data_IF_354313667692
#
_entry.id   IF_354313667692
#
_cell.length_a   1.000
_cell.length_b   1.000
_cell.length_c   1.000
_cell.angle_alpha   90.00
_cell.angle_beta   90.00
_cell.angle_gamma   90.00
#
_symmetry.space_group_name_H-M   'P 1'
#
loop_
_entity.id
_entity.type
_entity.pdbx_description
1 polymer ?
#
# COMPACT_ATOMS: atom_id res chain seq x y z
N UNK A 1 -0.29 11.37 -29.31
CA UNK A 1 0.57 11.56 -28.36
C UNK A 1 0.96 9.83 -27.65
N UNK A 2 1.85 9.63 -27.43
CA UNK A 2 2.36 8.21 -26.89
C UNK A 2 1.91 8.46 -25.91
N UNK A 3 1.10 7.55 -24.64
CA UNK A 3 1.23 7.91 -23.45
C UNK A 3 2.26 7.68 -22.39
N UNK A 4 3.41 6.86 -23.07
CA UNK A 4 4.41 6.35 -22.82
C UNK A 4 5.71 7.39 -22.67
N UNK A 5 6.01 8.14 -23.37
CA UNK A 5 6.07 9.70 -23.69
C UNK A 5 6.14 10.46 -22.80
N UNK A 6 4.91 10.51 -22.47
CA UNK A 6 3.89 11.74 -21.95
C UNK A 6 4.10 11.26 -20.00
N UNK A 7 4.16 9.77 -20.34
CA UNK A 7 4.42 9.40 -18.54
C UNK A 7 5.69 9.77 -18.50
N UNK A 8 6.81 9.23 -18.80
CA UNK A 8 8.44 9.31 -18.60
C UNK A 8 8.62 10.68 -18.36
N UNK A 9 7.89 12.09 -19.10
CA UNK A 9 7.68 13.29 -19.02
C UNK A 9 6.83 13.42 -17.25
N UNK A 10 6.36 12.56 -16.95
CA UNK A 10 6.12 12.65 -15.69
C UNK A 10 4.66 13.82 -16.23
N UNK A 11 3.62 13.55 -16.63
CA UNK A 11 2.24 14.31 -17.23
C UNK A 11 1.78 13.96 -16.27
N UNK A 12 0.89 15.07 -15.32
CA UNK A 12 -0.03 14.19 -14.46
C UNK A 12 -1.42 13.53 -15.42
N UNK A 13 -1.70 13.83 -16.15
CA UNK A 13 -2.95 13.18 -16.87
C UNK A 13 -2.51 12.17 -17.58
N UNK A 14 -1.45 11.68 -18.05
CA UNK A 14 -0.64 10.46 -18.29
C UNK A 14 -0.79 9.46 -17.01
N UNK A 15 -0.24 10.28 -16.07
CA UNK A 15 0.04 9.11 -15.14
C UNK A 15 -1.21 8.83 -14.59
N UNK A 16 -2.08 9.80 -14.13
CA UNK A 16 -3.83 9.42 -13.79
C UNK A 16 -4.30 8.07 -15.08
N UNK A 17 -4.24 8.48 -16.17
CA UNK A 17 -4.95 6.97 -17.25
C UNK A 17 -4.08 5.89 -16.81
N UNK A 18 -2.15 6.56 -17.07
CA UNK A 18 -1.82 4.97 -16.53
C UNK A 18 -2.61 4.04 -15.31
N UNK A 19 -2.99 4.63 -14.38
CA UNK A 19 -3.20 4.34 -12.98
C UNK A 19 -4.39 3.65 -13.61
N UNK A 20 -5.54 4.51 -14.05
CA UNK A 20 -6.56 4.26 -13.71
C UNK A 20 -6.63 3.04 -14.74
N UNK A 21 -5.80 2.91 -16.03
CA UNK A 21 -5.87 1.83 -16.70
C UNK A 21 -5.33 0.05 -16.03
N UNK A 22 -4.60 0.50 -14.78
CA UNK A 22 -3.74 -0.25 -14.09
C UNK A 22 -5.28 -0.77 -13.26
N UNK A 23 -5.71 0.39 -12.98
CA UNK A 23 -6.93 -0.18 -11.79
C UNK A 23 -8.21 -1.48 -12.64
N UNK A 24 -8.03 -0.83 -13.83
CA UNK A 24 -9.75 -1.26 -14.28
C UNK A 24 -9.19 -2.31 -15.57
N UNK A 25 -8.12 -2.14 -16.43
CA UNK A 25 -8.08 -2.78 -17.59
C UNK A 25 -6.94 -3.65 -17.24
N UNK A 26 -7.08 -5.41 -16.94
CA UNK A 26 -6.07 -5.96 -17.03
C UNK A 26 -5.40 -6.53 -18.36
N UNK A 27 -5.70 -6.43 -19.29
CA UNK A 27 -5.42 -6.79 -20.99
C UNK A 27 -4.05 -5.35 -20.69
N UNK A 28 -4.70 -3.66 -21.03
CA UNK A 28 -4.08 -3.14 -21.07
C UNK A 28 -2.86 -2.53 -20.34
N UNK A 29 -2.98 -3.08 -19.05
CA UNK A 29 -2.26 -3.22 -17.55
C UNK A 29 -1.18 -4.35 -17.97
N UNK A 30 -1.34 -5.32 -18.52
CA UNK A 30 -0.44 -6.05 -18.55
C UNK A 30 0.43 -5.75 -19.93
N UNK A 31 -0.11 -5.10 -21.07
CA UNK A 31 0.92 -4.02 -22.01
C UNK A 31 1.55 -3.60 -21.57
N UNK A 32 0.80 -2.35 -20.59
CA UNK A 32 1.48 -1.23 -20.27
C UNK A 32 2.82 -1.22 -19.32
N UNK A 33 2.52 -2.31 -18.36
CA UNK A 33 3.67 -3.08 -17.10
C UNK A 33 4.71 -3.73 -17.58
N UNK A 34 4.66 -4.56 -18.78
CA UNK A 34 5.69 -4.81 -19.85
C UNK A 34 6.49 -3.90 -20.13
N UNK A 35 6.23 -3.05 -20.85
CA UNK A 35 7.14 -2.01 -21.82
C UNK A 35 7.64 -0.89 -20.71
N UNK A 36 7.20 -0.92 -19.38
CA UNK A 36 7.69 0.17 -17.94
C UNK A 36 8.86 -0.71 -17.24
N UNK A 37 8.73 -2.10 -17.14
CA UNK A 37 9.29 -2.65 -16.30
C UNK A 37 10.56 -2.77 -15.87
N UNK A 38 11.05 -2.83 -16.80
CA UNK A 38 12.92 -2.33 -16.89
C UNK A 38 13.14 -1.27 -16.24
N UNK A 39 12.49 -0.35 -16.29
CA UNK A 39 12.85 0.98 -15.68
C UNK A 39 11.89 1.40 -13.84
N UNK A 40 11.67 0.34 -13.64
CA UNK A 40 11.31 0.11 -12.15
C UNK A 40 11.49 -0.67 -11.04
N UNK A 41 11.30 -0.59 -9.90
CA UNK A 41 11.94 -1.17 -8.85
C UNK A 41 13.05 -0.11 -8.16
N UNK A 42 13.56 0.75 -8.37
CA UNK A 42 14.28 2.53 -8.47
C UNK A 42 14.17 2.35 -6.96
N UNK A 43 12.82 3.13 -6.44
CA UNK A 43 11.62 4.29 -5.30
C UNK A 43 12.18 3.38 -4.45
N UNK A 44 12.10 4.21 -3.39
CA UNK A 44 11.94 3.77 -2.19
C UNK A 44 10.49 4.23 -1.79
N UNK A 45 9.87 3.34 -0.93
CA UNK A 45 8.48 2.87 -0.67
C UNK A 45 8.84 3.25 0.97
N UNK A 46 7.50 4.28 0.93
CA UNK A 46 7.31 4.82 2.34
C UNK A 46 5.72 4.13 2.61
N UNK A 47 5.69 3.41 3.73
CA UNK A 47 4.56 3.34 4.25
C UNK A 47 4.03 3.94 5.27
N UNK A 48 2.88 5.10 5.62
CA UNK A 48 2.84 5.89 6.47
C UNK A 48 1.27 5.29 6.91
N UNK A 49 0.90 4.74 8.36
CA UNK A 49 0.18 4.12 8.84
C UNK A 49 -0.50 4.42 10.27
N UNK A 50 -1.58 4.30 10.99
CA UNK A 50 -1.81 5.14 12.51
C UNK A 50 -3.56 5.09 12.00
N UNK A 51 -3.89 4.90 13.50
CA UNK A 51 -5.16 5.12 13.39
C UNK A 51 -5.94 6.45 12.79
N UNK A 52 -7.40 6.54 11.89
CA UNK A 52 -8.27 7.47 11.40
C UNK A 52 -7.93 8.66 12.86
N UNK A 53 -8.08 9.95 12.30
CA UNK A 53 -7.95 10.99 12.78
C UNK A 53 -6.19 11.19 13.24
N UNK A 54 -5.19 10.58 13.19
CA UNK A 54 -4.15 10.55 13.50
C UNK A 54 -3.18 11.81 12.79
N UNK A 55 -4.25 12.48 11.71
CA UNK A 55 -3.12 13.81 10.87
C UNK A 55 -2.56 13.04 9.90
N UNK A 56 -2.36 11.84 9.70
CA UNK A 56 -1.84 11.36 7.95
C UNK A 56 -1.57 12.16 6.97
N UNK A 57 -2.85 12.38 6.38
CA UNK A 57 -2.36 13.42 5.55
C UNK A 57 -2.02 14.41 5.26
N UNK A 58 -2.40 15.49 6.33
CA UNK A 58 -1.84 16.83 6.08
C UNK A 58 -0.57 17.33 7.05
N UNK A 59 -0.11 15.81 8.01
CA UNK A 59 1.50 15.65 7.89
C UNK A 59 2.06 15.47 6.52
N UNK A 60 2.09 14.15 6.19
CA UNK A 60 2.23 13.62 4.19
C UNK A 60 2.81 14.92 3.26
N UNK A 61 1.52 15.94 3.36
CA UNK A 61 1.24 17.12 2.20
C UNK A 61 2.54 18.00 3.15
N UNK A 62 2.88 18.18 4.31
CA UNK A 62 3.76 19.35 4.78
C UNK A 62 5.04 18.56 4.39
N UNK A 63 5.27 17.46 4.70
CA UNK A 63 6.56 16.71 4.47
C UNK A 63 6.95 16.47 3.47
N UNK A 64 6.10 16.33 2.66
CA UNK A 64 6.40 16.22 1.18
C UNK A 64 6.70 17.68 0.43
N UNK A 65 6.19 18.71 1.05
CA UNK A 65 6.75 19.60 0.57
C UNK A 65 8.46 20.11 1.26
N UNK A 66 8.66 20.11 2.10
CA UNK A 66 10.10 19.52 3.27
C UNK A 66 11.02 18.84 2.08
N UNK A 67 10.26 17.85 1.85
CA UNK A 67 11.04 16.26 1.16
C UNK A 67 11.87 16.85 -0.19
N UNK A 68 10.83 17.69 -0.99
CA UNK A 68 11.16 18.54 -2.40
C UNK A 68 12.53 19.32 -2.00
N UNK A 69 12.29 19.93 -0.82
CA UNK A 69 13.51 21.25 -0.69
C UNK A 69 14.95 20.68 -0.96
N UNK A 70 14.48 19.14 0.21
CA UNK A 70 16.09 18.56 0.06
C UNK A 70 16.37 17.77 -1.02
N UNK A 71 15.41 17.82 -1.90
CA UNK A 71 16.08 17.21 -3.61
C UNK A 71 15.33 16.08 -4.11
N UNK A 72 14.47 15.65 -3.12
CA UNK A 72 13.25 14.74 -3.54
C UNK A 72 11.82 14.88 -4.81
N UNK A 73 11.95 13.60 -5.11
CA UNK A 73 10.56 14.15 -5.72
C UNK A 73 9.36 12.87 -5.21
N UNK A 74 8.86 13.12 -4.40
CA UNK A 74 7.66 12.26 -3.71
C UNK A 74 6.28 12.32 -4.64
N UNK A 75 5.71 11.77 -4.72
CA UNK A 75 4.09 11.28 -4.43
C UNK A 75 3.42 10.15 -3.71
N UNK A 76 2.22 10.33 -3.76
CA UNK A 76 1.21 9.66 -2.62
C UNK A 76 0.33 9.12 -3.06
N UNK A 77 0.73 8.13 -2.71
CA UNK A 77 -0.81 6.68 -3.21
C UNK A 77 -1.82 6.64 -1.84
N UNK A 78 -2.44 7.28 -2.06
CA UNK A 78 -3.74 6.35 -0.48
C UNK A 78 -4.64 5.76 -0.86
N UNK A 79 -4.21 4.85 0.32
CA UNK A 79 -5.08 3.15 0.02
C UNK A 79 -6.30 3.61 0.78
N UNK A 80 -7.87 3.65 0.11
CA UNK A 80 -8.74 4.05 0.79
C UNK A 80 -9.75 2.75 0.52
N UNK A 81 -10.56 2.64 1.61
CA UNK A 81 -11.55 1.86 2.02
C UNK A 81 -12.56 1.42 0.33
N UNK A 82 -13.14 0.09 0.16
CA UNK A 82 -13.56 0.33 -1.54
C UNK A 82 -15.43 0.62 -1.33
N UNK A 83 -15.39 1.96 -1.99
CA UNK A 83 -17.24 2.05 -2.31
C UNK A 83 -18.09 0.71 -2.33
N UNK A 84 -19.14 0.53 -1.56
CA UNK A 84 -20.06 -0.94 -2.25
C UNK A 84 -20.91 -0.02 -3.00
N UNK A 85 -20.94 1.27 -3.37
CA UNK A 85 -21.73 2.11 -4.51
C UNK A 85 -20.91 1.86 -6.06
N UNK A 86 -19.92 2.86 -5.78
CA UNK A 86 -19.15 2.97 -7.40
C UNK A 86 -17.83 2.06 -7.15
N UNK A 87 -17.20 0.99 -6.25
CA UNK A 87 -16.51 0.96 -6.54
C UNK A 87 -14.76 1.10 -6.76
N UNK A 88 -14.95 2.11 -6.10
CA UNK A 88 -13.95 3.41 -6.23
C UNK A 88 -13.37 3.47 -4.62
N UNK A 89 -12.88 4.43 -4.78
CA UNK A 89 -12.07 5.04 -3.40
C UNK A 89 -13.04 6.06 -2.32
N UNK A 90 -13.97 5.51 -1.36
CA UNK A 90 -14.64 5.73 -0.63
C UNK A 90 -14.40 7.05 -0.13
N UNK A 91 -13.66 7.67 0.45
CA UNK A 91 -12.88 9.19 1.07
C UNK A 91 -11.84 10.16 -0.01
N UNK A 92 -11.90 9.65 -1.69
CA UNK A 92 -12.04 10.17 -2.71
C UNK A 92 -10.96 11.14 -3.26
N UNK A 93 -10.96 10.68 -4.17
CA UNK A 93 -9.70 11.68 -4.74
C UNK A 93 -9.43 12.97 -5.31
N UNK A 94 -10.98 13.52 -5.31
CA UNK A 94 -11.12 14.80 -5.08
C UNK A 94 -10.45 15.55 -4.30
N UNK A 95 -10.71 15.67 -2.81
CA UNK A 95 -10.08 16.02 -1.84
C UNK A 95 -8.91 16.27 -2.02
N UNK A 96 -8.04 15.08 -2.09
CA UNK A 96 -6.91 15.19 -1.92
C UNK A 96 -6.44 15.56 -2.91
N UNK A 97 -6.53 15.28 -4.17
CA UNK A 97 -6.31 16.22 -5.68
C UNK A 97 -6.27 17.97 -5.69
N UNK A 98 -6.82 18.27 -4.46
CA UNK A 98 -6.81 19.91 -4.48
C UNK A 98 -5.60 20.30 -3.78
N UNK A 99 -4.83 19.10 -2.26
CA UNK A 99 -4.23 19.32 -1.44
C UNK A 99 -2.79 19.33 -2.73
N UNK A 100 -2.85 18.29 -3.37
CA UNK A 100 -1.84 17.61 -4.71
C UNK A 100 -1.53 18.97 -5.52
N UNK A 101 -2.22 20.03 -5.77
CA UNK A 101 -1.40 21.13 -6.29
C UNK A 101 -0.62 22.05 -5.38
N UNK A 102 -1.38 22.79 -4.02
CA UNK A 102 -0.50 23.39 -3.28
C UNK A 102 0.81 22.71 -3.04
N UNK A 103 0.99 21.28 -3.02
CA UNK A 103 2.08 21.29 -2.67
C UNK A 103 3.03 20.98 -4.09
N UNK A 104 2.40 20.63 -5.23
CA UNK A 104 2.76 20.67 -6.22
C UNK A 104 3.28 18.43 -6.12
N UNK A 105 2.63 18.02 -5.38
CA UNK A 105 3.11 16.42 -5.30
C UNK A 105 2.08 16.04 -6.00
N UNK A 106 2.14 14.98 -6.86
CA UNK A 106 1.37 13.79 -7.35
C UNK A 106 0.66 13.21 -6.29
N UNK A 107 -0.74 13.33 -6.27
CA UNK A 107 -1.43 12.33 -4.91
C UNK A 107 -3.03 11.71 -5.71
N UNK A 108 -2.74 10.87 -5.68
CA UNK A 108 -3.55 9.73 -5.81
C UNK A 108 -4.14 9.06 -4.83
N UNK A 109 -5.98 8.43 -4.86
CA UNK A 109 -6.60 7.57 -3.97
C UNK A 109 -6.73 6.48 -4.87
N UNK A 110 -6.16 5.32 -4.27
CA UNK A 110 -6.47 3.72 -4.64
C UNK A 110 -7.41 3.06 -4.17
N UNK A 111 -8.41 2.28 -4.39
CA UNK A 111 -9.41 1.56 -3.58
C UNK A 111 -8.74 0.40 -3.31
N UNK A 112 -9.42 -0.24 -2.25
CA UNK A 112 -8.82 -1.45 -1.77
C UNK A 112 -9.01 -2.50 -2.30
N UNK A 113 -10.69 -2.52 -3.20
CA UNK A 113 -10.88 -3.69 -3.37
C UNK A 113 -11.40 -5.14 -2.35
N UNK A 114 -11.21 -5.00 -1.44
CA UNK A 114 -12.12 -6.01 -0.32
C UNK A 114 -11.71 -7.05 -0.41
N UNK A 115 -10.50 -7.87 -0.98
CA UNK A 115 -9.77 -8.64 -1.84
C UNK A 115 -8.43 -8.82 -1.22
N UNK A 116 -8.25 -9.75 -0.27
CA UNK A 116 -6.92 -10.08 0.37
C UNK A 116 -5.87 -10.49 -0.82
N UNK A 117 -4.49 -9.04 -1.22
CA UNK A 117 -3.87 -9.46 -2.48
C UNK A 117 -4.31 -8.81 -3.75
N UNK A 118 -5.78 -7.96 -3.59
CA UNK A 118 -5.91 -7.21 -5.17
C UNK A 118 -5.32 -5.77 -4.47
N UNK A 119 -5.89 -5.48 -3.46
CA UNK A 119 -5.08 -4.42 -2.66
C UNK A 119 -3.84 -4.20 -2.77
N UNK A 120 -3.26 -5.08 -3.23
CA UNK A 120 -1.82 -5.63 -3.18
C UNK A 120 -1.28 -5.18 -4.87
N UNK A 121 -1.97 -6.37 -5.62
CA UNK A 121 -1.40 -6.06 -7.04
C UNK A 121 -1.63 -3.97 -7.38
N UNK A 122 -2.60 -3.84 -7.26
CA UNK A 122 -3.44 -2.42 -7.83
C UNK A 122 -1.76 -1.46 -7.56
N UNK A 123 -2.43 -1.18 -5.98
CA UNK A 123 -0.83 -0.52 -5.51
C UNK A 123 0.37 -1.17 -6.09
N UNK A 124 0.69 -2.09 -5.98
CA UNK A 124 2.37 -2.27 -7.21
C UNK A 124 1.95 -1.80 -8.51
N UNK A 125 1.23 -1.90 -9.19
CA UNK A 125 1.40 -1.73 -10.68
C UNK A 125 1.54 0.15 -10.45
N UNK A 126 0.62 0.87 -9.80
CA UNK A 126 0.59 1.90 -9.47
C UNK A 126 1.73 2.55 -9.45
N UNK A 127 2.53 1.91 -8.01
CA UNK A 127 4.14 2.04 -7.86
C UNK A 127 4.76 2.03 -8.88
N UNK A 128 4.46 0.85 -9.84
CA UNK A 128 5.92 0.97 -10.87
C UNK A 128 5.61 2.34 -12.21
N UNK A 129 4.26 2.58 -12.52
CA UNK A 129 4.13 4.04 -12.99
C UNK A 129 4.19 5.10 -12.66
N UNK A 130 4.26 5.51 -11.55
CA UNK A 130 4.79 6.20 -10.40
C UNK A 130 6.52 6.28 -11.06
N UNK A 131 7.36 5.16 -10.62
CA UNK A 131 8.36 5.21 -10.51
C UNK A 131 9.13 5.40 -12.13
N UNK A 132 8.23 5.20 -13.19
CA UNK A 132 8.70 5.09 -14.53
C UNK A 132 8.52 7.08 -15.06
N UNK A 133 7.66 7.44 -14.21
CA UNK A 133 7.25 8.80 -14.36
C UNK A 133 8.54 9.47 -13.41
N UNK A 134 9.34 8.99 -12.91
CA UNK A 134 10.28 9.58 -12.35
C UNK A 134 10.37 9.94 -10.79
N UNK A 135 9.22 9.37 -9.89
CA UNK A 135 9.01 9.51 -8.59
C UNK A 135 9.64 8.80 -7.90
N UNK A 136 10.40 9.49 -6.85
CA UNK A 136 11.14 8.89 -5.72
C UNK A 136 11.37 9.92 -4.29
N UNK A 137 10.59 9.28 -3.08
CA UNK A 137 10.11 8.43 -2.78
C UNK A 137 8.72 7.93 -3.31
N UNK A 138 8.29 7.09 -3.31
CA UNK A 138 6.18 7.11 -3.18
C UNK A 138 5.86 6.47 -1.98
N UNK A 139 4.98 7.31 -1.80
CA UNK A 139 4.63 7.54 -0.09
C UNK A 139 2.99 6.74 -0.54
N UNK A 140 2.84 6.11 0.98
CA UNK A 140 1.45 4.98 0.50
C UNK A 140 0.92 4.99 2.00
N UNK A 141 -0.15 5.87 2.07
CA UNK A 141 -0.99 6.26 3.46
C UNK A 141 -2.28 5.26 3.33
N UNK A 142 -2.29 4.68 4.68
CA UNK A 142 -3.81 4.00 5.20
C UNK A 142 -4.77 5.03 5.51
N UNK A 143 -5.84 4.61 5.40
CA UNK A 143 -7.13 5.39 6.29
C UNK A 143 -7.16 5.08 7.52
N UNK A 144 -6.24 4.09 7.90
CA UNK A 144 -6.81 3.78 9.46
C UNK A 144 -7.56 2.73 9.55
N UNK A 145 -8.10 1.85 8.70
CA UNK A 145 -9.40 1.10 9.16
C UNK A 145 -9.36 -0.32 8.22
N UNK A 146 -8.89 -1.21 9.41
CA UNK A 146 -8.45 -2.65 9.49
C UNK A 146 -7.23 -2.99 8.88
N UNK A 147 -7.58 -4.05 7.96
CA UNK A 147 -6.09 -5.02 7.95
C UNK A 147 -4.83 -4.44 6.83
N UNK A 148 -5.08 -3.61 6.57
CA UNK A 148 -4.16 -2.46 5.37
C UNK A 148 -3.07 -2.29 5.69
N UNK A 149 -2.94 -2.23 7.09
CA UNK A 149 -1.98 -1.69 7.92
C UNK A 149 -0.48 -2.42 7.67
N UNK A 150 -0.99 -3.77 8.00
CA UNK A 150 0.16 -5.30 7.45
C UNK A 150 0.35 -4.98 6.39
N UNK A 151 -0.39 -5.18 5.47
CA UNK A 151 -0.46 -5.16 3.85
C UNK A 151 0.66 -3.91 3.31
N UNK A 152 0.16 -2.79 4.02
CA UNK A 152 1.13 -1.80 3.48
C UNK A 152 3.05 -1.77 4.17
N UNK A 153 3.05 -2.49 5.18
CA UNK A 153 4.23 -2.61 5.88
C UNK A 153 5.01 -3.80 4.97
N UNK A 154 4.32 -4.92 4.41
CA UNK A 154 4.51 -5.75 3.50
C UNK A 154 5.33 -5.19 2.49
N UNK A 155 4.91 -4.02 2.03
CA UNK A 155 5.08 -2.94 0.54
C UNK A 155 6.12 -2.35 1.04
N UNK A 156 6.02 -1.50 2.03
CA UNK A 156 6.98 -0.70 2.33
C UNK A 156 8.36 -0.52 3.14
N UNK A 157 9.38 -0.07 2.06
CA UNK A 157 11.28 -0.23 2.28
C UNK A 157 11.12 0.65 4.00
N UNK A 158 10.07 1.42 4.24
CA UNK A 158 10.25 1.98 5.71
C UNK A 158 8.78 2.18 5.80
N UNK A 159 8.84 1.87 7.31
CA UNK A 159 7.10 1.95 8.29
C UNK A 159 7.15 2.94 8.81
N UNK A 160 6.70 3.58 8.47
CA UNK A 160 5.99 4.87 9.69
C UNK A 160 5.02 4.70 10.37
N UNK A 161 4.59 4.81 11.47
CA UNK A 161 3.39 4.50 12.50
C UNK A 161 3.36 5.58 13.11
N UNK A 162 2.25 6.37 13.37
CA UNK A 162 1.63 7.80 13.57
C UNK A 162 0.51 7.58 14.06
N UNK A 163 0.38 7.87 15.59
CA UNK A 163 -0.25 7.75 16.70
C UNK A 163 -0.27 9.58 16.70
N UNK A 164 -1.69 9.58 17.80
CA UNK A 164 -2.12 10.98 18.03
C UNK A 164 -2.31 11.12 20.03
N UNK A 165 -1.95 12.14 20.07
CA UNK A 165 -2.91 12.27 22.07
C UNK A 165 -4.18 11.96 21.92
N UNK A 166 -4.96 11.79 23.12
CA UNK A 166 -6.03 11.69 23.85
C UNK A 166 -7.17 11.13 22.80
N UNK A 167 -6.51 9.88 22.08
CA UNK A 167 -7.38 8.59 21.38
C UNK A 167 -7.24 7.61 21.98
N UNK A 168 -8.36 7.01 22.54
CA UNK A 168 -8.18 5.45 23.00
C UNK A 168 -7.46 4.56 22.04
N UNK A 169 -7.76 5.00 20.43
CA UNK A 169 -7.74 4.32 19.90
C UNK A 169 -5.88 4.08 19.69
N UNK A 170 -5.28 5.08 20.21
CA UNK A 170 -3.70 5.09 20.09
C UNK A 170 -2.82 3.78 20.98
N UNK A 171 -3.32 4.00 22.45
CA UNK A 171 -3.03 2.98 23.33
C UNK A 171 -3.67 1.41 22.59
N UNK A 172 -5.12 1.42 21.76
CA UNK A 172 -5.27 0.04 21.76
C UNK A 172 -4.24 -0.68 20.09
N UNK A 173 -3.88 0.75 19.80
CA UNK A 173 -3.08 0.52 18.00
C UNK A 173 -2.02 -0.17 18.81
N UNK A 174 -1.28 0.40 19.82
CA UNK A 174 0.26 -0.10 20.17
C UNK A 174 -0.42 -1.84 21.19
N UNK A 175 -1.28 -2.54 21.31
CA UNK A 175 -1.87 -3.91 21.56
C UNK A 175 -1.78 -3.76 20.24
N UNK A 176 -2.52 -4.19 19.07
CA UNK A 176 -2.65 -4.47 18.07
C UNK A 176 -1.64 -5.07 17.23
N UNK A 177 0.01 -4.88 17.43
CA UNK A 177 0.49 -5.40 17.20
C UNK A 177 1.84 -4.67 16.21
N UNK A 178 1.04 -3.34 15.94
CA UNK A 178 1.36 -1.82 14.91
C UNK A 178 2.97 -1.56 15.32
N UNK A 179 3.36 -1.85 16.51
CA UNK A 179 4.16 -1.59 17.32
C UNK A 179 5.64 -1.93 16.99
N UNK A 180 5.51 -3.65 15.77
CA UNK A 180 6.53 -4.51 15.43
C UNK A 180 6.63 -4.07 14.29
N UNK A 181 5.93 -3.08 13.31
CA UNK A 181 6.38 -3.24 12.15
C UNK A 181 6.82 -1.97 11.08
N UNK A 182 6.76 -0.97 12.33
CA UNK A 182 7.48 0.41 12.69
C UNK A 182 8.73 0.37 12.40
N UNK A 183 9.31 1.02 11.72
CA UNK A 183 10.90 1.38 11.40
C UNK A 183 10.85 3.51 12.10
N UNK A 184 10.00 3.85 12.24
CA UNK A 184 9.51 5.31 12.88
C UNK A 184 8.02 5.01 12.89
N UNK A 185 7.88 5.94 14.68
CA UNK A 185 6.96 6.05 15.47
C UNK A 185 7.31 7.39 15.73
N UNK A 186 5.86 8.09 15.34
CA UNK A 186 5.44 9.51 15.09
C UNK A 186 4.21 9.83 16.00
N UNK A 187 4.57 10.35 17.45
CA UNK A 187 3.67 11.37 18.13
C UNK A 187 3.06 12.41 17.15
N UNK A 188 2.35 12.61 16.44
CA UNK A 188 1.54 13.99 15.79
C UNK A 188 0.55 14.61 16.33
N UNK A 189 0.37 15.56 16.21
CA UNK A 189 -0.40 16.56 17.07
C UNK A 189 0.42 16.72 18.21
N UNK A 190 1.32 16.98 18.20
CA UNK A 190 2.35 17.32 19.77
C UNK A 190 1.86 18.72 20.33
N UNK A 191 0.99 19.87 19.95
CA UNK A 191 0.80 20.96 20.42
C UNK A 191 -0.64 20.70 21.88
N UNK A 192 -1.28 19.26 21.86
CA UNK A 192 -2.03 19.04 22.61
C UNK A 192 -1.17 18.49 23.67
N UNK A 193 -1.97 18.79 24.70
CA UNK A 193 -1.80 17.75 25.91
C UNK A 193 -1.98 16.39 26.31
N UNK A 194 -1.10 15.86 26.63
CA UNK A 194 -1.02 14.31 26.74
C UNK A 194 0.10 13.88 25.79
N UNK A 195 0.71 14.79 24.99
CA UNK A 195 1.58 13.85 24.30
C UNK A 195 2.63 13.93 24.65
N UNK A 196 3.03 14.24 25.34
CA UNK A 196 4.58 13.66 26.55
C UNK A 196 4.43 12.13 26.90
N UNK A 197 3.10 12.24 28.00
CA UNK A 197 2.64 10.94 28.26
C UNK A 197 2.45 9.61 26.99
N UNK A 198 2.02 10.01 25.79
CA UNK A 198 1.63 9.09 24.64
C UNK A 198 3.36 8.96 24.40
N UNK A 199 4.59 9.95 24.30
CA UNK A 199 5.70 9.47 23.76
C UNK A 199 6.44 8.57 24.56
N UNK A 200 6.19 9.05 25.92
CA UNK A 200 7.00 8.26 26.81
C UNK A 200 5.84 6.91 26.89
N UNK A 201 4.74 6.59 26.23
CA UNK A 201 4.25 5.14 26.64
C UNK A 201 4.66 4.33 25.39
N UNK A 202 4.69 5.24 24.41
CA UNK A 202 5.58 4.68 22.93
C UNK A 202 6.82 4.23 22.57
N UNK A 203 7.50 4.95 23.62
CA UNK A 203 9.10 4.63 24.13
C UNK A 203 9.32 3.22 24.65
N UNK A 204 8.23 3.29 25.91
CA UNK A 204 8.98 2.00 26.98
C UNK A 204 7.95 0.99 26.47
N UNK A 205 6.98 0.87 25.64
CA UNK A 205 6.29 -0.42 24.45
C UNK A 205 7.45 -0.55 23.41
N UNK A 206 8.29 0.43 23.05
CA UNK A 206 9.02 -0.42 21.63
C UNK A 206 10.58 -0.19 22.51
N UNK A 207 10.65 0.50 23.05
CA UNK A 207 12.35 0.43 23.10
C UNK A 207 13.31 -0.43 23.94
N UNK A 208 12.61 -1.40 24.21
CA UNK A 208 13.54 -2.93 24.50
C UNK A 208 13.68 -3.90 23.33
N UNK A 209 13.15 -3.16 21.65
CA UNK A 209 13.48 -4.02 20.72
C UNK A 209 14.79 -3.90 20.37
N UNK A 210 15.46 -5.19 19.53
CA UNK A 210 16.65 -5.00 19.26
C UNK A 210 17.38 -3.90 17.99
N UNK A 211 15.80 -3.53 17.44
CA UNK A 211 15.92 -2.66 16.17
C UNK A 211 15.64 -1.28 16.62
N UNK A 212 15.71 -0.44 18.04
CA UNK A 212 16.19 0.59 18.44
C UNK A 212 15.14 1.61 17.47
N UNK A 213 13.92 1.43 16.67
CA UNK A 213 13.16 3.02 16.26
C UNK A 213 13.24 4.05 16.35
N UNK A 214 13.12 4.97 15.21
CA UNK A 214 12.90 6.28 15.79
C UNK A 214 11.75 6.45 16.34
N UNK A 215 12.01 7.32 17.22
CA UNK A 215 10.75 7.75 17.58
C UNK A 215 10.62 9.63 17.98
N UNK A 216 9.41 9.78 17.15
CA UNK A 216 9.26 11.53 16.87
C UNK A 216 8.07 11.95 17.28
N UNK A 217 8.50 13.34 17.66
CA UNK A 217 7.16 14.25 17.89
C UNK A 217 6.99 15.25 17.03
N UNK A 218 5.69 15.56 16.21
CA UNK A 218 5.15 16.56 15.27
C UNK A 218 3.73 17.00 15.55
N UNK A 219 3.74 18.70 15.26
CA UNK A 219 3.19 19.27 14.82
C UNK A 219 2.72 19.69 13.86
N UNK A 220 1.71 19.80 12.66
CA UNK A 220 1.67 20.37 11.56
C UNK A 220 0.69 21.38 11.87
N UNK A 221 -0.02 22.11 12.82
CA UNK A 221 -0.69 22.71 13.33
C UNK A 221 0.46 24.04 13.72
N UNK A 222 1.39 23.74 14.34
CA UNK A 222 2.93 24.57 14.93
C UNK A 222 3.67 24.48 14.15
N UNK A 223 4.18 23.84 12.61
CA UNK A 223 4.64 23.19 12.19
C UNK A 223 6.07 23.04 12.69
N UNK A 224 5.89 22.47 13.81
CA UNK A 224 7.24 21.90 14.20
C UNK A 224 7.29 20.27 14.41
N UNK A 225 8.93 19.73 14.37
CA UNK A 225 9.19 18.21 13.97
C UNK A 225 8.92 17.88 12.59
N UNK A 226 8.63 18.46 11.22
CA UNK A 226 8.23 18.43 10.07
C UNK A 226 9.18 18.28 9.46
N UNK A 227 10.53 19.11 9.62
CA UNK A 227 11.61 19.12 9.14
C UNK A 227 12.55 18.39 9.76
N UNK A 228 12.63 17.92 10.73
CA UNK A 228 13.58 16.97 11.26
C UNK A 228 12.74 15.76 10.67
N UNK A 229 11.64 15.17 10.77
CA UNK A 229 11.00 14.03 10.09
C UNK A 229 11.32 13.87 8.81
N UNK A 230 11.41 15.04 8.00
CA UNK A 230 11.73 15.12 6.59
C UNK A 230 13.24 14.20 6.68
N UNK A 231 13.80 15.22 7.09
CA UNK A 231 15.67 14.70 6.91
C UNK A 231 15.37 12.86 7.43
N UNK A 232 15.08 12.44 8.74
CA UNK A 232 15.16 11.21 9.01
C UNK A 232 14.90 10.58 7.99
N UNK A 233 13.21 10.97 7.66
CA UNK A 233 13.12 9.80 6.30
C UNK A 233 13.93 10.01 5.11
N UNK A 234 14.51 10.89 4.66
CA UNK A 234 15.67 10.98 3.65
C UNK A 234 17.19 10.09 4.06
N UNK A 235 17.60 10.25 5.50
CA UNK A 235 18.64 9.58 5.80
C UNK A 235 18.40 8.17 5.74
N UNK A 236 17.15 7.90 6.00
CA UNK A 236 17.22 6.38 6.11
C UNK A 236 16.63 5.79 4.92
N UNK A 237 16.42 6.90 3.83
CA UNK A 237 15.91 6.61 2.27
C UNK A 237 17.62 5.81 1.68
N UNK A 238 18.34 6.51 1.87
CA UNK A 238 19.65 6.47 1.81
C UNK A 238 20.25 4.68 2.35
N UNK A 239 19.92 4.61 3.48
CA UNK A 239 20.46 3.09 4.14
C UNK A 239 19.65 2.33 3.58
N UNK A 240 18.06 2.42 3.35
CA UNK A 240 16.92 1.39 2.53
C UNK A 240 17.32 0.80 1.27
N UNK A 241 17.91 2.07 0.54
CA UNK A 241 18.55 1.54 -0.76
C UNK A 241 19.92 0.26 -0.88
N UNK A 242 20.67 0.35 0.39
CA UNK A 242 21.60 -0.29 0.50
C UNK A 242 21.13 -2.09 0.62
N UNK A 243 19.93 -2.01 1.58
CA UNK A 243 19.23 -3.38 1.58
C UNK A 243 18.18 -3.87 1.00
N UNK A 244 17.80 -2.75 0.20
CA UNK A 244 16.67 -2.55 -0.51
C UNK A 244 16.52 -4.28 -1.85
N UNK A 245 17.74 -4.49 -2.49
CA UNK A 245 17.91 -5.94 -3.23
C UNK A 245 17.58 -7.23 -3.03
N UNK A 246 17.55 -7.48 -1.45
CA UNK A 246 17.08 -8.66 -0.99
C UNK A 246 15.99 -8.69 -0.77
N UNK A 247 15.44 -7.46 0.04
CA UNK A 247 13.60 -7.30 -0.06
C UNK A 247 12.92 -7.44 -1.15
N UNK A 248 13.86 -6.63 -2.13
CA UNK A 248 12.81 -6.91 -3.11
C UNK A 248 12.20 -8.37 -4.55
N UNK A 249 13.73 -8.59 -4.09
CA UNK A 249 13.83 -10.26 -4.45
C UNK A 249 12.92 -10.92 -3.79
N UNK A 250 12.83 -10.79 -2.49
CA UNK A 250 11.59 -11.43 -1.99
C UNK A 250 10.34 -10.77 -2.47
N UNK A 251 9.62 -10.03 -2.41
CA UNK A 251 8.49 -9.62 -3.21
C UNK A 251 8.37 -9.61 -4.03
N UNK A 252 9.33 -9.58 -5.21
CA UNK A 252 9.46 -10.47 -6.64
C UNK A 252 8.74 -11.46 -6.52
N UNK A 253 9.57 -12.58 -5.84
CA UNK A 253 9.28 -14.19 -6.16
C UNK A 253 7.88 -14.03 -5.10
N UNK A 254 7.05 -13.63 -4.47
CA UNK A 254 5.77 -13.89 -3.63
C UNK A 254 4.65 -13.22 -4.61
N UNK A 255 5.27 -12.22 -5.46
CA UNK A 255 4.08 -11.86 -6.30
C UNK A 255 4.22 -12.82 -7.70
N UNK A 256 5.82 -13.47 -8.21
CA UNK A 256 5.69 -14.61 -9.27
C UNK A 256 4.40 -15.55 -8.94
N UNK A 257 4.76 -15.91 -7.41
CA UNK A 257 4.15 -17.52 -7.25
C UNK A 257 2.35 -16.67 -7.19
N UNK A 258 1.92 -15.72 -6.84
CA UNK A 258 0.42 -15.20 -6.76
C UNK A 258 0.22 -15.24 -8.16
N UNK A 259 0.96 -14.30 -9.05
CA UNK A 259 0.62 -14.98 -10.51
C UNK A 259 0.84 -16.04 -11.16
N UNK A 260 1.53 -17.16 -10.63
CA UNK A 260 1.39 -18.05 -11.39
C UNK A 260 0.28 -19.15 -10.51
N UNK A 261 0.18 -18.88 -9.44
CA UNK A 261 -1.24 -19.53 -8.65
C UNK A 261 -2.30 -19.27 -9.57
N UNK A 262 -2.37 -17.67 -9.83
CA UNK A 262 -4.03 -17.12 -9.95
C UNK A 262 -4.05 -17.47 -11.84
N UNK A 263 -2.93 -17.62 -12.51
CA UNK A 263 -2.80 -18.61 -13.76
C UNK A 263 -3.50 -19.66 -14.05
N UNK A 264 -3.31 -20.75 -13.22
CA UNK A 264 -3.63 -21.91 -12.67
C UNK A 264 -4.98 -21.60 -12.01
N UNK A 265 -5.39 -21.03 -11.14
CA UNK A 265 -6.71 -21.02 -10.72
C UNK A 265 -7.69 -20.73 -12.34
N UNK A 266 -7.18 -19.41 -12.76
CA UNK A 266 -8.49 -19.03 -14.17
C UNK A 266 -8.18 -20.24 -15.14
N UNK A 267 -7.70 -20.58 -15.02
CA UNK A 267 -7.72 -22.08 -16.12
C UNK A 267 -8.49 -23.17 -15.69
N UNK A 268 -8.20 -23.32 -14.21
CA UNK A 268 -9.46 -24.55 -13.46
C UNK A 268 -10.85 -24.41 -13.83
N UNK A 269 -10.94 -22.88 -13.13
CA UNK A 269 -12.29 -22.10 -12.97
C UNK A 269 -12.72 -22.53 -14.34
N UNK A 270 -12.44 -21.87 -15.77
CA UNK A 270 -12.67 -22.68 -17.31
C UNK A 270 -12.95 -24.08 -17.47
N UNK A 271 -12.37 -24.36 -16.53
CA UNK A 271 -12.10 -26.03 -17.09
C UNK A 271 -13.88 -26.63 -16.21
N UNK A 272 -13.04 -26.38 -14.99
CA UNK A 272 -14.36 -26.46 -13.96
C UNK A 272 -16.00 -26.30 -14.63
N UNK A 273 -16.39 -25.32 -15.25
CA UNK A 273 -17.63 -24.35 -15.94
C UNK A 273 -17.76 -24.85 -17.42
N UNK A 274 -16.91 -25.82 -17.78
CA UNK A 274 -17.36 -26.42 -18.90
C UNK A 274 -17.17 -28.17 -18.79
N UNK A 275 -17.16 -28.79 -17.55
CA UNK A 275 -17.23 -29.87 -17.13
C UNK A 275 -18.33 -30.40 -17.00
N UNK A 276 -18.55 -31.65 -17.91
CA UNK A 276 -20.05 -32.42 -17.41
C UNK A 276 -19.79 -33.29 -16.08
N UNK A 277 -18.98 -33.49 -15.45
CA UNK A 277 -18.18 -33.90 -14.58
C UNK A 277 -18.40 -33.72 -12.92
N UNK A 278 -18.05 -32.35 -13.29
CA UNK A 278 -18.49 -31.59 -12.08
C UNK A 278 -20.21 -31.36 -11.92
N UNK A 279 -21.17 -30.99 -13.10
CA UNK A 279 -22.21 -30.72 -12.60
C UNK A 279 -22.38 -32.85 -12.55
N UNK A 280 -22.65 -33.90 -12.05
CA UNK A 280 -22.54 -34.86 -12.18
C UNK A 280 -22.18 -35.12 -10.43
N UNK A 281 -21.04 -34.69 -10.31
CA UNK A 281 -20.73 -34.68 -8.79
C UNK A 281 -21.80 -33.36 -7.67
N UNK A 282 -21.81 -32.46 -8.44
CA UNK A 282 -22.89 -31.63 -8.29
C UNK A 282 -24.18 -32.18 -7.47
N UNK A 283 -25.19 -33.15 -8.72
CA UNK A 283 -26.24 -33.46 -8.32
C UNK A 283 -25.95 -34.67 -7.27
N UNK A 284 -24.71 -35.23 -7.16
CA UNK A 284 -24.58 -36.37 -5.92
C UNK A 284 -24.60 -35.56 -4.85
N UNK A 285 -23.87 -34.62 -5.10
CA UNK A 285 -23.61 -33.64 -3.31
C UNK A 285 -25.42 -33.27 -2.63
N UNK A 286 -26.16 -33.04 -3.80
CA UNK A 286 -27.46 -32.75 -4.02
C UNK A 286 -28.06 -33.78 -3.30
N UNK A 287 -28.11 -35.31 -3.46
CA UNK A 287 -28.74 -36.25 -3.18
C UNK A 287 -28.12 -37.15 -2.02
N UNK A 288 -27.06 -36.45 -1.52
CA UNK A 288 -25.67 -36.94 -0.07
C UNK A 288 -25.76 -38.05 -0.66
N UNK A 289 -25.35 -38.60 -2.00
CA UNK A 289 -24.29 -40.09 -2.21
C UNK A 289 -22.96 -39.99 -2.13
N UNK A 290 -22.04 -38.81 -1.44
CA UNK A 290 -20.85 -38.06 -1.88
C UNK A 290 -20.84 -36.85 -1.15
N UNK A 291 -19.67 -37.07 0.11
CA UNK A 291 -19.87 -35.44 0.37
C UNK A 291 -18.34 -34.76 -0.31
N UNK A 292 -18.54 -33.56 0.24
CA UNK A 292 -17.51 -32.03 -0.46
C UNK A 292 -16.03 -32.29 -0.73
N UNK A 293 -15.62 -33.50 0.46
CA UNK A 293 -14.38 -33.11 0.17
C UNK A 293 -13.86 -34.54 -0.54
N UNK A 294 -14.61 -35.55 -1.04
CA UNK A 294 -14.69 -36.73 -1.64
C UNK A 294 -15.08 -36.69 -2.99
N UNK A 295 -15.77 -35.62 -3.08
CA UNK A 295 -16.53 -35.12 -4.39
C UNK A 295 -14.95 -33.97 -4.90
N UNK A 296 -14.42 -33.31 -4.49
CA UNK A 296 -13.72 -32.15 -4.24
C UNK A 296 -11.60 -33.14 -4.90
N UNK A 297 -11.56 -34.05 -3.99
CA UNK A 297 -10.58 -35.21 -4.41
C UNK A 297 -10.97 -36.22 -5.61
N UNK A 298 -12.03 -36.51 -5.74
CA UNK A 298 -12.29 -37.22 -7.25
C UNK A 298 -12.15 -36.16 -8.30
N UNK A 299 -12.72 -34.89 -8.53
CA UNK A 299 -12.77 -33.86 -9.40
C UNK A 299 -11.48 -33.77 -9.98
N UNK A 300 -10.68 -32.99 -8.61
CA UNK A 300 -9.13 -32.97 -8.41
C UNK A 300 -8.39 -33.59 -9.88
N UNK A 301 -8.38 -34.75 -8.97
CA UNK A 301 -7.43 -36.31 -9.38
C UNK A 301 -7.99 -36.51 -11.20
N UNK A 302 -9.59 -36.33 -11.45
CA UNK A 302 -9.53 -36.19 -12.93
C UNK A 302 -9.03 -35.38 -13.49
N UNK A 303 -9.04 -34.19 -13.15
CA UNK A 303 -8.01 -32.46 -13.89
C UNK A 303 -6.88 -32.87 -13.95
N UNK A 304 -6.11 -33.23 -13.30
CA UNK A 304 -4.15 -33.85 -13.38
C UNK A 304 -3.91 -34.58 -13.89
N UNK A 305 -4.36 -35.37 -14.49
CA UNK A 305 -4.38 -36.82 -15.75
C UNK A 305 -4.48 -35.98 -17.14
#
# INVERSE_FOLDING_TARGET
>A
MDLLVDLKKGKRGAIAKAITIVENDQKESKKLLKKIFKNTGTSIIIGITGPAGAGKSSLINKTAVVMKKLGTKPAVLAVDPTSHVTGGAILGDRVRMTESTDSGTYIRSIASRGATGAVSRSLRNSIRVLEYAGFNPIIIESVGAGQTEVEISNIADITVVVFNPNTGDSIQTIKAGLTEIGDIYLVNKSDLSGTNQLFDAVRDFIGDSDKNPVILKTSVKKNTGIAEFAKTLKNMMVLKKKLKKQKDQERLEAELKDIVLNNIREKIDDMLDSDKTFTKYLKKLQSKDIDPFDAGDKITKSMLK
#
